data_IF_447980880090
#
_entry.id   IF_447980880090
#
_cell.length_a   1.000
_cell.length_b   1.000
_cell.length_c   1.000
_cell.angle_alpha   90.00
_cell.angle_beta   90.00
_cell.angle_gamma   90.00
#
_symmetry.space_group_name_H-M   'P 1'
#
loop_
_entity.id
_entity.type
_entity.pdbx_description
1 polymer ?
#
# COMPACT_ATOMS: atom_id res chain seq x y z
N UNK A 1 28.42 -24.52 -25.17
CA UNK A 1 27.88 -23.48 -25.88
C UNK A 1 26.97 -22.76 -25.12
N UNK A 2 27.15 -21.33 -25.03
CA UNK A 2 26.78 -20.34 -24.71
C UNK A 2 25.05 -20.74 -25.48
N UNK A 3 23.72 -20.18 -25.49
CA UNK A 3 23.54 -19.11 -24.26
C UNK A 3 21.78 -19.17 -23.76
N UNK A 4 21.04 -18.87 -22.63
CA UNK A 4 20.12 -18.37 -22.27
C UNK A 4 18.89 -18.21 -23.23
N UNK A 5 17.69 -18.53 -23.04
CA UNK A 5 16.51 -17.61 -22.37
C UNK A 5 15.10 -17.88 -22.21
N UNK A 6 14.96 -17.22 -21.06
CA UNK A 6 13.51 -17.52 -19.87
C UNK A 6 12.45 -16.91 -20.54
N UNK A 7 10.94 -17.73 -20.31
CA UNK A 7 9.52 -17.15 -20.38
C UNK A 7 9.04 -17.63 -19.21
N UNK A 8 8.95 -17.32 -18.11
CA UNK A 8 7.60 -17.75 -17.25
C UNK A 8 6.69 -16.45 -17.49
N UNK A 9 5.61 -17.06 -18.91
CA UNK A 9 4.58 -15.77 -19.19
C UNK A 9 3.92 -15.43 -18.08
N UNK A 10 4.06 -14.29 -17.15
CA UNK A 10 2.94 -13.67 -16.53
C UNK A 10 1.87 -12.91 -17.45
N UNK A 11 0.50 -12.69 -17.00
CA UNK A 11 -0.84 -12.57 -17.37
C UNK A 11 -0.74 -11.49 -18.54
N UNK A 12 -0.61 -12.18 -19.53
CA UNK A 12 -0.62 -10.91 -20.61
C UNK A 12 -1.76 -10.57 -21.19
N UNK A 13 -2.55 -9.25 -20.29
CA UNK A 13 -3.54 -8.64 -20.93
C UNK A 13 -3.93 -8.79 -22.11
N UNK A 14 -5.24 -8.94 -22.65
CA UNK A 14 -5.90 -9.07 -23.92
C UNK A 14 -5.28 -8.90 -25.77
N UNK A 15 -3.80 -9.24 -25.49
CA UNK A 15 -3.09 -9.10 -27.04
C UNK A 15 -2.33 -10.05 -27.47
N UNK A 16 -3.35 -11.21 -27.71
CA UNK A 16 -2.31 -12.63 -28.17
C UNK A 16 -3.30 -13.26 -28.98
N UNK A 17 -4.24 -12.35 -30.29
CA UNK A 17 -4.63 -12.99 -30.94
C UNK A 17 -3.75 -13.08 -32.27
N UNK A 18 -3.36 -14.79 -32.75
CA UNK A 18 -2.73 -15.12 -34.33
C UNK A 18 -1.05 -15.15 -33.66
N UNK A 19 -0.89 -16.45 -33.63
CA UNK A 19 0.39 -17.15 -35.12
C UNK A 19 0.38 -18.95 -34.78
N UNK A 20 -0.95 -19.34 -35.87
CA UNK A 20 -0.23 -20.55 -36.90
C UNK A 20 -0.25 -22.15 -36.26
N UNK A 21 -0.97 -22.54 -37.18
CA UNK A 21 -1.31 -24.14 -37.20
C UNK A 21 0.28 -24.90 -36.68
N UNK A 22 0.58 -25.70 -36.38
CA UNK A 22 1.59 -26.84 -36.17
C UNK A 22 1.62 -27.97 -35.37
N UNK A 23 0.92 -29.40 -35.53
CA UNK A 23 0.95 -30.56 -35.20
C UNK A 23 1.64 -31.38 -34.13
N UNK A 24 0.97 -32.80 -33.91
CA UNK A 24 0.22 -33.16 -32.61
C UNK A 24 1.85 -33.89 -32.71
N UNK A 25 1.92 -34.39 -31.35
CA UNK A 25 2.73 -35.38 -30.50
C UNK A 25 2.36 -35.40 -28.96
N UNK A 26 2.34 -36.89 -28.76
CA UNK A 26 2.51 -37.96 -27.87
C UNK A 26 2.32 -37.43 -25.96
N UNK A 27 0.87 -37.84 -25.51
CA UNK A 27 0.96 -38.54 -24.25
C UNK A 27 1.80 -37.45 -22.96
N UNK A 28 1.05 -36.47 -22.63
CA UNK A 28 1.02 -35.91 -21.03
C UNK A 28 0.61 -37.14 -20.25
N UNK A 29 1.92 -37.40 -19.79
CA UNK A 29 1.74 -38.05 -18.11
C UNK A 29 1.48 -36.93 -17.08
N UNK A 30 -0.20 -37.20 -16.98
CA UNK A 30 -0.39 -36.71 -15.85
C UNK A 30 0.18 -36.04 -14.60
N UNK A 31 0.85 -35.90 -13.75
CA UNK A 31 1.39 -35.17 -12.82
C UNK A 31 0.87 -33.48 -12.42
N UNK A 32 -0.05 -33.19 -12.70
CA UNK A 32 -0.88 -31.58 -12.76
C UNK A 32 -1.15 -31.30 -11.32
N UNK A 33 -0.93 -31.83 -10.36
CA UNK A 33 -2.25 -31.24 -9.19
C UNK A 33 -0.87 -30.29 -8.07
N UNK A 34 0.65 -31.57 -8.01
CA UNK A 34 1.60 -31.34 -6.98
C UNK A 34 2.15 -30.00 -7.49
N UNK A 35 2.71 -29.64 -8.98
CA UNK A 35 2.71 -28.26 -9.83
C UNK A 35 1.64 -27.29 -9.92
N UNK A 36 0.75 -27.64 -10.04
CA UNK A 36 -0.33 -26.57 -9.75
C UNK A 36 -0.76 -26.01 -8.20
N UNK A 37 -0.71 -26.61 -7.57
CA UNK A 37 -0.57 -26.42 -5.68
C UNK A 37 0.49 -25.78 -5.58
N UNK A 38 1.45 -25.93 -5.86
CA UNK A 38 3.00 -25.32 -5.51
C UNK A 38 2.90 -23.62 -6.45
N UNK A 39 2.12 -23.54 -7.63
CA UNK A 39 1.83 -22.41 -8.04
C UNK A 39 1.08 -21.46 -7.52
N UNK A 40 0.13 -22.48 -6.95
CA UNK A 40 -1.30 -21.69 -6.33
C UNK A 40 -0.37 -20.97 -4.80
N UNK A 41 0.20 -21.94 -3.79
CA UNK A 41 0.73 -21.35 -3.07
C UNK A 41 1.76 -20.70 -2.58
N UNK A 42 2.62 -20.46 -4.12
CA UNK A 42 3.78 -18.78 -4.61
C UNK A 42 2.59 -18.05 -4.61
N UNK A 43 1.11 -18.09 -5.37
CA UNK A 43 0.67 -16.98 -5.26
C UNK A 43 0.21 -16.67 -4.28
N UNK A 44 -0.46 -17.47 -3.23
CA UNK A 44 -1.07 -17.36 -1.99
C UNK A 44 -0.06 -16.36 -1.19
N UNK A 45 1.42 -16.66 -1.14
CA UNK A 45 2.46 -15.98 -0.56
C UNK A 45 2.79 -14.87 -1.35
N UNK A 46 3.07 -14.48 -2.52
CA UNK A 46 2.91 -13.47 -2.95
C UNK A 46 1.96 -12.26 -2.58
N UNK A 47 0.58 -12.92 -2.53
CA UNK A 47 -0.64 -11.78 -1.75
C UNK A 47 -0.88 -11.64 -0.46
N UNK A 48 -0.37 -12.39 -0.10
CA UNK A 48 0.18 -12.04 1.53
C UNK A 48 1.15 -10.94 1.48
N UNK A 49 2.49 -11.07 1.35
CA UNK A 49 3.67 -10.38 1.41
C UNK A 49 2.93 -8.88 0.40
N UNK A 50 2.33 -8.83 -0.38
CA UNK A 50 1.63 -7.29 -0.37
C UNK A 50 0.80 -6.96 -0.09
N UNK A 51 -0.27 -7.92 1.27
CA UNK A 51 -0.66 -7.05 1.77
C UNK A 51 -0.10 -6.54 2.35
N UNK A 52 0.62 -7.52 3.19
CA UNK A 52 1.17 -7.16 4.53
C UNK A 52 2.12 -5.51 3.89
N UNK A 53 2.54 -5.10 2.74
CA UNK A 53 3.38 -3.98 2.52
C UNK A 53 2.19 -3.19 2.24
N UNK A 54 1.24 -3.52 1.88
CA UNK A 54 -0.02 -2.15 1.99
C UNK A 54 -0.21 -1.81 2.84
N UNK A 55 -0.34 -3.00 3.81
CA UNK A 55 -0.73 -1.79 5.19
C UNK A 55 0.20 -1.24 5.77
N UNK A 56 1.80 -1.64 5.82
CA UNK A 56 2.59 -0.87 6.59
C UNK A 56 2.58 0.25 5.78
N UNK A 57 2.20 0.37 4.10
CA UNK A 57 2.21 1.61 3.57
C UNK A 57 1.12 2.78 4.05
N UNK A 58 0.38 2.17 4.41
CA UNK A 58 -1.06 3.00 4.72
C UNK A 58 -0.93 3.37 5.91
N UNK A 59 -0.24 2.33 6.96
CA UNK A 59 0.22 2.83 8.29
C UNK A 59 0.80 4.10 8.66
N UNK A 60 1.88 4.51 7.73
CA UNK A 60 2.92 4.99 7.43
C UNK A 60 2.39 6.55 7.23
N UNK A 61 1.23 6.19 6.00
CA UNK A 61 0.51 7.33 5.68
C UNK A 61 -0.05 8.20 6.58
N UNK A 62 -0.77 7.24 7.61
CA UNK A 62 -1.81 7.72 8.43
C UNK A 62 -0.66 8.68 9.37
N UNK A 63 0.25 8.24 9.97
CA UNK A 63 0.89 8.60 10.81
C UNK A 63 2.20 10.14 10.23
N UNK A 64 2.30 10.21 8.88
CA UNK A 64 2.60 11.31 8.23
C UNK A 64 1.16 12.10 8.10
N UNK A 65 0.24 11.67 8.26
CA UNK A 65 -0.98 12.77 7.94
C UNK A 65 -0.99 13.28 9.43
N UNK A 66 -1.20 12.69 10.47
CA UNK A 66 -0.98 13.04 12.52
C UNK A 66 -0.20 13.80 12.14
N UNK A 67 1.30 13.65 12.01
CA UNK A 67 2.26 14.49 12.04
C UNK A 67 2.54 15.92 11.32
N UNK A 68 1.84 15.84 10.27
CA UNK A 68 1.69 17.08 9.17
C UNK A 68 0.50 18.00 10.22
N UNK A 69 -0.28 17.31 10.69
CA UNK A 69 -1.54 17.65 11.01
C UNK A 69 -1.49 18.66 12.59
N UNK A 70 -0.26 17.53 13.64
CA UNK A 70 0.24 17.96 14.74
C UNK A 70 0.79 19.54 14.32
N UNK A 71 1.51 19.59 13.33
CA UNK A 71 2.43 20.53 13.00
C UNK A 71 1.95 21.68 12.27
N UNK A 72 0.73 21.85 12.36
CA UNK A 72 -0.82 22.73 11.27
C UNK A 72 -1.30 23.07 12.56
N UNK A 73 -1.41 22.48 13.30
CA UNK A 73 -1.90 22.65 14.98
C UNK A 73 -0.95 23.96 15.53
N UNK A 74 0.24 23.26 16.02
CA UNK A 74 1.05 23.59 16.50
C UNK A 74 1.53 25.55 15.90
N UNK A 75 1.93 25.36 14.58
CA UNK A 75 1.73 26.58 14.08
C UNK A 75 0.75 27.69 14.03
N UNK A 76 -0.34 27.08 14.35
CA UNK A 76 -1.59 27.97 14.39
C UNK A 76 -1.70 28.24 15.90
N UNK A 77 -1.68 27.42 16.69
CA UNK A 77 -1.22 27.59 18.13
C UNK A 77 -0.08 28.98 18.86
N UNK A 78 1.03 28.41 18.22
CA UNK A 78 2.10 29.92 17.87
C UNK A 78 1.59 31.23 17.34
N UNK A 79 0.61 31.50 16.30
CA UNK A 79 -0.18 32.45 15.93
C UNK A 79 -0.83 33.14 16.45
N UNK A 80 -2.09 32.02 17.39
CA UNK A 80 -3.02 32.96 18.06
C UNK A 80 -2.27 33.52 19.19
N UNK A 81 -1.70 32.32 20.05
CA UNK A 81 -1.12 32.87 21.21
C UNK A 81 -0.42 34.38 21.38
N UNK A 82 -0.07 34.61 20.57
CA UNK A 82 0.54 36.31 20.79
C UNK A 82 -0.50 37.49 20.51
N UNK A 83 -2.04 36.70 20.18
CA UNK A 83 -2.87 37.86 19.85
C UNK A 83 -4.15 38.42 21.44
N UNK A 84 -4.78 38.77 21.80
CA UNK A 84 -5.33 38.98 22.78
C UNK A 84 -6.73 38.45 22.37
N UNK A 85 -7.79 37.30 22.95
CA UNK A 85 -8.72 37.11 22.72
C UNK A 85 -9.66 37.92 22.36
N UNK A 86 -10.31 38.32 21.67
CA UNK A 86 -11.60 38.90 20.76
C UNK A 86 -12.89 38.81 21.84
N UNK A 87 -13.05 37.31 21.75
CA UNK A 87 -14.37 36.90 22.68
C UNK A 87 -14.06 35.75 23.15
N UNK A 88 -14.92 34.98 24.00
CA UNK A 88 -14.63 33.98 24.94
C UNK A 88 -14.74 32.74 23.64
N UNK A 89 -15.23 32.82 22.65
CA UNK A 89 -15.23 31.82 21.72
C UNK A 89 -13.59 31.42 21.11
N UNK A 90 -12.65 32.59 20.83
CA UNK A 90 -11.36 32.92 20.61
C UNK A 90 -10.72 31.57 21.71
N UNK A 91 -10.80 31.93 22.66
CA UNK A 91 -10.27 31.48 24.08
C UNK A 91 -10.76 29.79 23.93
N UNK A 92 -12.54 29.83 23.72
CA UNK A 92 -12.51 27.65 23.39
C UNK A 92 -11.62 27.31 22.22
N UNK A 93 -11.69 27.84 21.31
CA UNK A 93 -10.93 27.44 20.43
C UNK A 93 -9.08 27.00 20.65
N UNK A 94 -8.48 28.18 21.52
CA UNK A 94 -7.26 27.91 21.71
C UNK A 94 -7.10 26.64 23.13
N UNK A 95 -8.16 26.54 24.02
CA UNK A 95 -8.20 25.65 24.55
C UNK A 95 -8.30 24.50 24.19
N UNK A 96 -9.00 23.97 23.05
CA UNK A 96 -9.21 22.60 22.50
C UNK A 96 -7.41 22.65 21.63
N UNK A 97 -7.28 23.65 21.31
CA UNK A 97 -5.71 23.51 20.25
C UNK A 97 -4.91 23.29 21.33
N UNK A 98 -4.48 23.90 22.59
CA UNK A 98 -3.85 23.36 23.85
C UNK A 98 -4.12 21.72 24.10
N UNK A 99 -5.24 21.52 24.02
CA UNK A 99 -5.69 20.36 24.34
C UNK A 99 -4.82 18.97 23.31
N UNK A 100 -5.14 19.80 22.27
CA UNK A 100 -4.94 19.05 21.23
C UNK A 100 -3.39 18.40 21.15
N UNK A 101 -3.08 19.71 21.16
CA UNK A 101 -1.56 19.39 21.29
C UNK A 101 -0.24 19.21 21.92
N UNK A 102 -1.16 19.23 23.56
CA UNK A 102 -0.37 19.35 24.75
C UNK A 102 -1.41 18.41 25.99
N UNK A 103 -2.34 17.89 25.77
CA UNK A 103 -2.96 17.31 26.24
C UNK A 103 -2.55 15.79 26.38
N UNK A 104 -1.97 15.18 27.35
CA UNK A 104 -2.24 13.82 27.67
C UNK A 104 -2.97 12.90 27.33
N UNK A 105 -2.30 11.99 26.49
CA UNK A 105 -3.39 10.60 26.56
C UNK A 105 -3.55 9.72 27.47
#
# INVERSE_FOLDING_TARGET
MSTSNIQCQRPQGRDAAKRSKGKSSKASKIEPVERAVECHDDYMTFKKKELERYELMEAARKAMEAAKQSTKNMKLYMKLKEKPYKDDSDKKMMELLESALFGDN
#
